data_IF_809077176324
#
_entry.id   IF_809077176324
#
_cell.length_a   1.000
_cell.length_b   1.000
_cell.length_c   1.000
_cell.angle_alpha   90.00
_cell.angle_beta   90.00
_cell.angle_gamma   90.00
#
_symmetry.space_group_name_H-M   'P 1'
#
loop_
_entity.id
_entity.type
_entity.pdbx_description
1 polymer ?
#
# COMPACT_ATOMS: atom_id res chain seq x y z
N UNK A 1 53.34 -30.71 58.45
CA UNK A 1 54.12 -29.32 58.69
C UNK A 1 53.18 -28.94 57.62
N UNK A 2 51.93 -27.86 58.48
CA UNK A 2 51.71 -26.25 58.44
C UNK A 2 52.21 -25.72 57.07
N UNK A 3 51.21 -24.96 56.91
CA UNK A 3 50.07 -23.92 57.28
C UNK A 3 49.45 -23.10 55.90
N UNK A 4 48.08 -23.24 56.15
CA UNK A 4 47.30 -21.53 55.84
C UNK A 4 47.64 -20.55 54.56
N UNK A 5 46.47 -20.74 53.87
CA UNK A 5 45.46 -19.29 53.34
C UNK A 5 45.37 -18.76 52.16
N UNK A 6 44.42 -17.93 52.07
CA UNK A 6 44.21 -17.10 50.72
C UNK A 6 44.19 -17.00 49.68
N UNK A 7 42.79 -16.95 48.92
CA UNK A 7 41.42 -16.35 49.09
C UNK A 7 40.73 -16.37 47.58
N UNK A 8 39.17 -16.13 47.63
CA UNK A 8 38.18 -16.10 46.68
C UNK A 8 38.95 -15.18 45.26
N UNK A 9 38.30 -15.84 43.91
CA UNK A 9 37.10 -14.85 43.73
C UNK A 9 36.57 -16.23 42.23
N UNK A 10 35.14 -16.54 42.48
CA UNK A 10 34.59 -16.90 41.56
C UNK A 10 33.93 -16.32 40.25
N UNK A 11 33.74 -16.82 38.88
CA UNK A 11 33.57 -16.24 37.57
C UNK A 11 33.48 -17.19 36.68
N UNK A 12 31.94 -17.82 36.80
CA UNK A 12 31.45 -18.97 35.63
C UNK A 12 30.52 -18.16 34.94
N UNK A 13 31.52 -17.72 33.50
CA UNK A 13 30.69 -16.94 32.91
C UNK A 13 29.87 -17.70 31.97
N UNK A 14 28.52 -17.39 32.65
CA UNK A 14 27.06 -17.97 31.36
C UNK A 14 27.36 -16.96 30.54
N UNK A 15 27.89 -17.63 29.49
CA UNK A 15 27.66 -16.70 27.91
C UNK A 15 25.64 -16.76 27.49
N UNK A 16 25.04 -15.90 27.83
CA UNK A 16 23.53 -15.61 27.17
C UNK A 16 23.77 -15.02 25.85
N UNK A 17 23.95 -16.47 25.05
CA UNK A 17 23.77 -14.94 23.91
C UNK A 17 22.62 -14.06 23.93
N UNK A 18 22.98 -12.95 23.18
CA UNK A 18 21.79 -11.86 22.85
C UNK A 18 21.06 -12.58 21.80
N UNK A 19 20.11 -12.94 21.56
CA UNK A 19 18.97 -12.88 20.48
C UNK A 19 19.01 -11.22 19.76
N UNK A 20 19.77 -10.60 19.00
CA UNK A 20 19.42 -9.56 18.48
C UNK A 20 18.04 -9.55 17.87
N UNK A 21 17.23 -9.02 18.93
CA UNK A 21 15.77 -9.16 18.10
C UNK A 21 15.37 -8.22 17.04
N UNK A 22 15.73 -8.11 15.59
CA UNK A 22 15.94 -7.33 14.48
C UNK A 22 14.45 -6.82 14.66
N UNK A 23 14.15 -5.39 15.36
CA UNK A 23 12.95 -4.44 15.55
C UNK A 23 12.47 -3.84 14.19
N UNK A 24 11.04 -4.36 13.64
CA UNK A 24 10.46 -4.64 12.74
C UNK A 24 10.60 -2.65 12.86
N UNK A 25 10.61 -1.90 11.30
CA UNK A 25 10.71 -0.88 11.25
C UNK A 25 9.82 0.21 11.91
N UNK A 26 9.88 0.78 12.73
CA UNK A 26 8.44 1.33 14.06
C UNK A 26 8.13 2.23 12.66
N UNK A 27 6.83 1.69 12.45
CA UNK A 27 5.76 2.47 11.84
C UNK A 27 5.76 3.85 12.29
N UNK A 28 5.77 4.55 11.06
CA UNK A 28 5.86 5.93 11.34
C UNK A 28 4.51 6.73 12.55
N UNK A 29 5.05 7.30 13.67
CA UNK A 29 4.19 7.72 14.62
C UNK A 29 3.61 8.80 14.03
N UNK A 30 2.75 8.49 13.01
CA UNK A 30 1.22 9.82 12.32
C UNK A 30 0.57 9.63 12.91
N UNK A 31 0.18 11.28 13.48
CA UNK A 31 -0.95 11.59 14.43
C UNK A 31 -2.33 10.56 14.55
N UNK A 32 -2.77 9.95 12.90
CA UNK A 32 -3.72 8.83 13.32
C UNK A 32 -3.21 7.47 12.53
N UNK A 33 -2.03 7.44 12.83
CA UNK A 33 -1.47 6.07 12.46
C UNK A 33 -1.40 5.60 11.27
N UNK A 34 -1.13 4.83 10.77
CA UNK A 34 -0.65 4.81 9.02
C UNK A 34 -1.30 5.57 7.72
N UNK A 35 -2.23 5.29 7.76
CA UNK A 35 -2.83 6.36 7.01
C UNK A 35 -3.72 7.01 6.88
N UNK A 36 -2.70 7.89 7.70
CA UNK A 36 -2.74 9.58 7.94
C UNK A 36 -2.70 10.47 6.61
N UNK A 37 -4.17 10.87 6.83
CA UNK A 37 -4.39 12.16 5.45
C UNK A 37 -3.10 12.96 5.12
N UNK A 38 -2.70 14.08 4.54
CA UNK A 38 -1.74 15.16 4.31
C UNK A 38 -2.42 16.41 4.62
N UNK A 39 -1.78 17.31 4.42
CA UNK A 39 -2.16 18.32 5.16
C UNK A 39 -3.33 19.04 3.53
N UNK A 40 -4.65 19.59 4.35
CA UNK A 40 -5.50 20.07 3.31
C UNK A 40 -7.02 18.56 2.91
N UNK A 41 -6.57 17.11 3.13
CA UNK A 41 -7.21 15.89 2.68
C UNK A 41 -7.86 15.63 4.29
N UNK A 42 -8.93 14.89 4.38
CA UNK A 42 -9.57 13.95 5.32
C UNK A 42 -10.23 12.84 4.94
N UNK A 43 -10.11 11.72 5.59
CA UNK A 43 -10.85 10.21 5.41
C UNK A 43 -12.19 10.55 4.61
N UNK A 44 -12.54 9.76 2.95
CA UNK A 44 -13.24 10.00 2.49
C UNK A 44 -14.62 9.51 3.55
N UNK A 45 -14.42 7.78 4.33
CA UNK A 45 -15.76 7.81 5.29
C UNK A 45 -16.63 6.94 4.18
N UNK A 46 -16.83 6.32 2.73
CA UNK A 46 -17.41 6.00 2.00
C UNK A 46 -18.47 5.23 2.72
N UNK A 47 -17.59 4.22 3.40
CA UNK A 47 -18.22 3.16 4.54
C UNK A 47 -17.35 2.97 5.43
N UNK A 48 -17.38 1.88 6.75
CA UNK A 48 -16.72 1.68 7.47
C UNK A 48 -15.51 1.23 6.93
N UNK A 49 -14.11 2.00 7.83
CA UNK A 49 -12.90 1.65 7.78
C UNK A 49 -12.58 2.11 6.18
N UNK A 50 -13.43 2.81 5.46
CA UNK A 50 -12.77 4.00 4.17
C UNK A 50 -11.66 4.95 4.51
N UNK A 51 -10.34 5.14 4.76
CA UNK A 51 -9.28 5.71 4.99
C UNK A 51 -8.33 6.00 4.06
N UNK A 52 -9.20 6.39 2.86
CA UNK A 52 -8.84 6.72 1.20
C UNK A 52 -8.82 8.43 1.51
N UNK A 53 -7.91 9.39 1.07
CA UNK A 53 -7.48 10.73 1.74
C UNK A 53 -8.05 11.44 0.19
N UNK A 54 -9.20 12.06 0.76
CA UNK A 54 -9.55 13.18 -0.66
C UNK A 54 -10.15 14.48 0.23
N UNK A 55 -10.81 15.64 -0.49
CA UNK A 55 -10.93 16.86 -0.44
C UNK A 55 -12.36 16.87 1.04
N UNK A 56 -12.56 17.87 1.66
CA UNK A 56 -13.20 18.12 2.58
C UNK A 56 -15.16 18.17 2.33
N UNK A 57 -14.90 18.71 0.79
CA UNK A 57 -15.94 18.99 -0.22
C UNK A 57 -16.23 17.68 -0.60
N UNK A 58 -15.60 16.65 -1.21
CA UNK A 58 -15.37 15.42 -1.55
C UNK A 58 -15.93 14.66 -0.41
N UNK A 59 -15.75 14.51 0.58
CA UNK A 59 -16.40 13.77 2.08
C UNK A 59 -17.51 14.09 2.19
N UNK A 60 -17.90 15.55 1.86
CA UNK A 60 -19.30 15.81 2.34
C UNK A 60 -20.29 15.61 0.90
N UNK A 61 -19.50 15.75 0.07
CA UNK A 61 -20.47 14.93 -1.09
C UNK A 61 -20.66 13.31 -0.96
N UNK A 62 -19.97 12.91 -0.50
CA UNK A 62 -19.51 11.01 -0.05
C UNK A 62 -20.44 10.71 0.92
N UNK A 63 -20.56 11.52 2.14
CA UNK A 63 -21.94 11.62 3.52
C UNK A 63 -23.00 11.96 2.88
N UNK A 64 -23.41 12.79 1.97
CA UNK A 64 -24.56 13.38 1.14
C UNK A 64 -25.34 11.76 0.28
N UNK A 65 -24.29 11.33 0.02
CA UNK A 65 -24.51 9.79 -1.18
C UNK A 65 -24.79 8.76 0.02
N UNK A 66 -24.43 8.77 1.03
CA UNK A 66 -24.74 7.47 2.53
C UNK A 66 -26.28 7.94 2.72
N UNK A 67 -26.28 8.94 3.02
CA UNK A 67 -27.42 9.51 3.85
C UNK A 67 -28.42 9.43 2.57
N UNK A 68 -28.52 9.31 1.17
CA UNK A 68 -29.69 9.34 -0.16
C UNK A 68 -29.29 7.60 -0.94
N UNK A 69 -28.19 6.94 -0.13
CA UNK A 69 -28.40 5.43 -0.58
C UNK A 69 -29.52 4.73 -0.81
N UNK A 70 -30.19 4.96 0.74
CA UNK A 70 -31.59 4.27 0.95
C UNK A 70 -32.28 4.53 0.26
N UNK A 71 -32.82 5.19 0.04
CA UNK A 71 -33.81 5.98 -1.04
C UNK A 71 -33.92 5.83 -2.23
N UNK A 72 -32.64 6.00 -2.92
CA UNK A 72 -32.19 5.61 -4.14
C UNK A 72 -32.00 3.35 -4.20
N UNK A 73 -32.30 2.86 -3.06
CA UNK A 73 -32.51 1.46 -3.68
C UNK A 73 -34.03 0.98 -3.86
N UNK A 74 -33.94 -0.54 -4.59
CA UNK A 74 -35.33 -0.58 -4.91
C UNK A 74 -35.83 -1.37 -3.55
N UNK A 75 -36.99 -0.78 -3.21
CA UNK A 75 -37.56 -1.53 -1.96
C UNK A 75 -37.53 -2.85 -1.52
N UNK A 76 -37.81 -3.65 -2.52
CA UNK A 76 -37.55 -4.67 -2.56
C UNK A 76 -36.45 -5.79 -3.21
N UNK A 77 -35.63 -5.32 -2.96
CA UNK A 77 -34.52 -5.62 -3.72
C UNK A 77 -34.32 -5.72 -5.45
N UNK A 78 -33.80 -6.54 -6.38
CA UNK A 78 -33.68 -6.18 -7.26
C UNK A 78 -33.09 -7.51 -8.34
N UNK A 79 -32.51 -7.45 -9.68
CA UNK A 79 -31.26 -8.23 -10.37
C UNK A 79 -30.38 -8.69 -9.57
N UNK A 80 -29.88 -7.96 -9.11
CA UNK A 80 -28.64 -7.92 -8.32
C UNK A 80 -28.64 -7.79 -6.66
N UNK A 81 -29.67 -8.74 -6.52
CA UNK A 81 -29.98 -8.83 -4.99
C UNK A 81 -30.44 -7.80 -3.90
N UNK A 82 -30.46 -7.62 -2.49
CA UNK A 82 -31.01 -6.72 -2.00
C UNK A 82 -30.68 -5.01 -2.33
N UNK A 83 -29.59 -5.14 -2.56
CA UNK A 83 -28.85 -3.83 -2.72
C UNK A 83 -29.43 -3.11 -4.27
N UNK A 84 -29.75 -3.66 -5.03
CA UNK A 84 -30.12 -3.41 -6.20
C UNK A 84 -30.64 -1.81 -6.16
N UNK A 85 -30.26 -1.12 -6.86
CA UNK A 85 -30.15 0.79 -7.43
C UNK A 85 -31.52 0.65 -8.24
N UNK A 86 -32.21 1.94 -8.21
CA UNK A 86 -33.52 1.86 -8.56
C UNK A 86 -32.58 2.41 -10.23
N UNK A 87 -33.70 2.61 -11.24
CA UNK A 87 -32.95 3.09 -12.38
C UNK A 87 -32.31 4.78 -12.67
N UNK A 88 -31.28 4.70 -12.97
CA UNK A 88 -30.64 5.85 -12.84
C UNK A 88 -29.55 5.98 -11.82
N UNK A 89 -29.27 5.19 -10.88
CA UNK A 89 -28.46 4.81 -9.62
C UNK A 89 -27.56 3.92 -9.73
N UNK A 90 -26.48 3.58 -9.49
CA UNK A 90 -25.50 2.51 -9.26
C UNK A 90 -24.90 2.67 -8.35
N UNK A 91 -24.47 1.09 -7.62
CA UNK A 91 -23.64 1.09 -6.94
C UNK A 91 -22.11 1.82 -6.99
N UNK A 92 -21.70 2.72 -5.58
CA UNK A 92 -20.61 3.82 -5.92
C UNK A 92 -19.42 2.76 -5.67
N UNK A 93 -19.39 1.56 -5.37
CA UNK A 93 -17.93 0.78 -5.56
C UNK A 93 -16.44 1.22 -4.90
N UNK A 94 -16.79 2.22 -3.73
CA UNK A 94 -15.33 2.36 -3.55
C UNK A 94 -14.55 1.17 -2.82
N UNK A 95 -15.17 0.16 -2.54
CA UNK A 95 -14.54 -1.15 -2.32
C UNK A 95 -15.94 -2.58 -2.75
N UNK A 96 -15.55 -3.53 -2.90
CA UNK A 96 -16.21 -4.89 -2.99
C UNK A 96 -17.62 -4.62 -2.26
N UNK A 97 -17.37 -3.67 -0.35
CA UNK A 97 -18.55 -3.98 -0.15
C UNK A 97 -19.63 -2.55 -0.34
N UNK A 98 -19.37 -1.61 -0.89
CA UNK A 98 -19.91 -0.56 -0.81
C UNK A 98 -20.83 -0.40 -2.17
N UNK A 99 -22.27 -0.80 -1.49
CA UNK A 99 -23.52 -0.88 -2.53
C UNK A 99 -24.44 0.18 -1.98
N UNK A 100 -23.64 1.67 -1.75
CA UNK A 100 -24.81 2.69 -1.55
C UNK A 100 -24.90 3.55 -2.99
N UNK A 101 -26.42 3.39 -3.49
CA UNK A 101 -26.85 4.02 -4.58
C UNK A 101 -26.53 5.31 -4.38
N UNK A 102 -25.76 5.94 -5.91
CA UNK A 102 -25.23 6.82 -6.54
C UNK A 102 -25.63 6.97 -7.62
N UNK A 103 -25.08 8.81 -8.37
CA UNK A 103 -25.31 8.63 -9.62
C UNK A 103 -23.97 8.14 -9.94
N UNK A 104 -24.09 7.57 -11.56
CA UNK A 104 -22.77 7.18 -12.35
C UNK A 104 -21.77 8.15 -12.37
N UNK A 105 -22.00 9.09 -12.29
CA UNK A 105 -20.47 10.39 -12.04
C UNK A 105 -19.92 9.62 -10.83
N UNK A 106 -20.47 9.34 -9.94
CA UNK A 106 -20.03 9.23 -8.56
C UNK A 106 -19.06 7.99 -7.99
N UNK A 107 -19.95 7.19 -8.82
CA UNK A 107 -18.64 5.47 -8.99
C UNK A 107 -17.44 5.89 -9.84
N UNK A 108 -17.86 6.89 -10.71
CA UNK A 108 -16.40 6.78 -11.73
C UNK A 108 -15.27 7.97 -10.34
N UNK A 109 -15.94 8.84 -9.73
CA UNK A 109 -14.68 9.85 -8.98
C UNK A 109 -14.51 8.69 -8.02
N UNK A 110 -15.17 7.85 -7.07
CA UNK A 110 -15.05 6.76 -6.28
C UNK A 110 -13.65 6.16 -6.93
N UNK A 111 -13.55 5.68 -8.34
CA UNK A 111 -12.35 5.11 -8.37
C UNK A 111 -11.00 5.69 -8.93
N UNK A 112 -11.48 6.87 -9.65
CA UNK A 112 -10.50 8.37 -9.64
C UNK A 112 -9.75 8.13 -8.06
N UNK A 113 -10.60 8.53 -6.97
CA UNK A 113 -9.97 8.70 -5.46
C UNK A 113 -9.31 7.75 -4.63
N UNK A 114 -9.77 6.43 -5.39
CA UNK A 114 -8.93 5.10 -4.71
C UNK A 114 -7.49 5.24 -5.94
N UNK A 115 -7.74 5.84 -7.22
CA UNK A 115 -6.11 5.86 -7.92
C UNK A 115 -5.30 6.98 -7.34
N UNK A 116 -6.12 7.88 -6.76
CA UNK A 116 -5.11 9.21 -6.32
C UNK A 116 -4.90 9.37 -5.14
N UNK A 117 -5.16 7.83 -4.32
CA UNK A 117 -4.57 7.77 -2.96
C UNK A 117 -3.37 7.53 -2.27
N UNK A 118 -2.45 7.11 -3.13
CA UNK A 118 -0.73 7.84 -2.69
C UNK A 118 -0.23 8.95 -2.84
N UNK A 119 -1.07 9.77 -3.00
CA UNK A 119 -0.75 11.51 -3.24
C UNK A 119 -1.46 11.75 -2.19
N UNK A 120 -2.35 11.36 -1.55
CA UNK A 120 -3.37 11.92 -0.27
C UNK A 120 -3.21 11.89 0.62
N UNK A 121 -2.24 10.68 1.01
CA UNK A 121 -2.04 10.58 2.11
C UNK A 121 -0.78 11.09 2.63
N UNK A 122 -0.22 11.12 3.93
CA UNK A 122 0.47 12.07 4.54
C UNK A 122 1.73 11.38 4.13
N UNK A 123 2.41 10.02 4.58
CA UNK A 123 3.39 9.17 4.38
C UNK A 123 3.50 7.69 3.55
N UNK A 124 2.98 7.43 2.40
CA UNK A 124 2.72 6.20 1.67
C UNK A 124 3.50 4.89 2.34
N UNK A 125 4.74 5.37 2.64
CA UNK A 125 5.76 3.91 3.17
C UNK A 125 5.50 3.55 4.91
N UNK A 126 4.72 4.45 4.80
CA UNK A 126 4.41 4.21 6.75
C UNK A 126 3.07 3.38 6.59
N UNK A 127 2.69 2.65 5.09
CA UNK A 127 1.29 1.37 5.31
C UNK A 127 2.00 0.70 5.08
N UNK A 128 0.94 -0.21 6.55
CA UNK A 128 1.38 -2.20 6.62
C UNK A 128 1.87 -2.45 5.03
N UNK A 129 2.84 -3.85 4.67
CA UNK A 129 2.60 -4.50 3.73
C UNK A 129 0.97 -5.42 3.34
N UNK A 130 0.64 -5.47 3.92
CA UNK A 130 -1.02 -5.91 3.50
C UNK A 130 -0.56 -7.46 3.09
N UNK A 131 0.44 -8.29 3.86
CA UNK A 131 0.75 -9.25 3.37
C UNK A 131 1.76 -9.59 2.10
N UNK A 132 2.41 -8.27 1.16
CA UNK A 132 2.92 -8.10 0.23
C UNK A 132 4.28 -8.24 0.43
N UNK A 133 4.64 -8.52 -0.07
CA UNK A 133 6.29 -8.60 -0.55
C UNK A 133 7.22 -7.91 -1.87
N UNK A 134 8.22 -7.49 -1.63
CA UNK A 134 9.11 -7.59 -2.95
C UNK A 134 10.41 -7.78 -2.48
N UNK A 135 10.58 -8.63 -3.51
CA UNK A 135 11.88 -9.23 -3.88
C UNK A 135 12.67 -8.46 -4.90
N UNK A 136 13.96 -8.19 -4.27
CA UNK A 136 14.60 -7.78 -5.46
C UNK A 136 15.70 -9.18 -6.03
N UNK A 137 15.19 -9.97 -7.60
CA UNK A 137 15.92 -11.28 -7.96
C UNK A 137 17.37 -10.24 -8.70
N UNK A 138 18.24 -11.18 -8.91
CA UNK A 138 19.34 -10.87 -9.43
C UNK A 138 19.29 -12.03 -10.07
N UNK A 139 18.19 -12.06 -11.86
CA UNK A 139 18.68 -13.12 -12.82
C UNK A 139 18.67 -12.57 -14.28
N UNK A 140 19.58 -12.61 -14.84
CA UNK A 140 19.23 -12.26 -15.86
C UNK A 140 20.03 -11.08 -16.10
N UNK A 141 20.19 -10.66 -17.68
CA UNK A 141 20.33 -8.84 -18.36
C UNK A 141 19.51 -9.20 -19.38
N UNK A 142 18.93 -7.38 -18.99
CA UNK A 142 18.96 -6.43 -17.48
C UNK A 142 18.16 -7.42 -16.39
N UNK A 143 18.98 -7.02 -15.62
CA UNK A 143 18.51 -7.04 -13.74
C UNK A 143 16.86 -6.88 -13.66
N UNK A 144 15.95 -7.51 -13.32
CA UNK A 144 14.85 -7.12 -12.56
C UNK A 144 14.15 -7.03 -11.09
N UNK A 145 13.06 -6.22 -11.13
CA UNK A 145 12.76 -6.47 -9.53
C UNK A 145 11.42 -7.69 -9.44
N UNK A 146 11.40 -8.31 -8.69
CA UNK A 146 10.40 -9.07 -8.92
C UNK A 146 9.37 -9.05 -7.52
N UNK A 147 8.23 -8.63 -7.51
CA UNK A 147 7.24 -8.95 -6.85
C UNK A 147 6.46 -10.01 -6.54
N UNK A 148 6.28 -10.19 -5.38
CA UNK A 148 5.64 -11.42 -4.87
C UNK A 148 4.44 -11.21 -3.79
N UNK A 149 3.28 -11.49 -4.09
CA UNK A 149 2.47 -11.54 -3.22
C UNK A 149 2.04 -12.70 -2.66
N UNK A 150 1.90 -12.41 -1.54
CA UNK A 150 1.15 -14.04 -0.69
C UNK A 150 -0.55 -13.71 -0.35
N UNK A 151 -0.63 -12.34 -0.51
CA UNK A 151 -2.13 -12.14 -0.59
C UNK A 151 -2.83 -11.90 -1.92
N UNK A 152 -3.73 -11.69 -1.96
CA UNK A 152 -4.51 -11.46 -3.36
C UNK A 152 -5.45 -10.02 -3.39
N UNK A 153 -5.27 -9.07 -4.13
CA UNK A 153 -5.81 -8.08 -4.62
C UNK A 153 -7.40 -8.18 -4.81
N UNK A 154 -8.38 -7.27 -5.26
CA UNK A 154 -9.23 -6.92 -5.69
C UNK A 154 -9.65 -7.46 -6.83
N UNK A 155 -10.23 -8.57 -7.19
CA UNK A 155 -11.08 -9.19 -8.65
C UNK A 155 -11.04 -8.49 -9.31
N UNK A 156 -10.44 -8.70 -10.96
CA UNK A 156 -10.71 -7.69 -12.10
C UNK A 156 -10.61 -6.39 -11.93
N UNK A 157 -9.55 -5.91 -11.11
CA UNK A 157 -9.47 -4.66 -10.73
C UNK A 157 -7.78 -4.60 -11.04
N UNK A 158 -7.56 -3.29 -10.76
CA UNK A 158 -5.72 -2.94 -11.02
C UNK A 158 -5.18 -2.83 -10.14
N UNK A 159 -3.94 -2.86 -10.03
CA UNK A 159 -2.73 -2.17 -8.92
C UNK A 159 -1.98 -1.56 -9.78
N UNK A 160 -1.71 -0.22 -9.24
CA UNK A 160 -0.65 0.38 -9.14
C UNK A 160 0.50 0.06 -8.59
N UNK A 161 1.64 0.76 -8.74
CA UNK A 161 2.91 0.38 -8.56
C UNK A 161 3.60 1.54 -8.51
N UNK A 162 4.43 2.06 -7.38
CA UNK A 162 4.84 3.21 -7.63
C UNK A 162 6.27 3.08 -6.86
N UNK A 163 7.45 3.70 -7.31
CA UNK A 163 8.34 3.47 -6.18
C UNK A 163 8.38 5.63 -5.84
N UNK A 164 8.74 5.07 -4.28
CA UNK A 164 8.80 6.36 -3.61
C UNK A 164 10.16 6.45 -2.67
N UNK A 165 10.90 7.79 -3.13
CA UNK A 165 11.51 8.55 -3.27
C UNK A 165 11.77 9.42 -1.88
N UNK A 166 11.92 9.53 -0.56
CA UNK A 166 11.54 10.42 0.05
C UNK A 166 12.75 11.68 0.06
N UNK A 167 14.12 10.75 -0.34
CA UNK A 167 15.36 11.98 -0.45
C UNK A 167 15.91 12.46 -1.35
N UNK A 168 14.94 12.68 -2.46
CA UNK A 168 15.44 13.20 -4.15
C UNK A 168 15.96 14.57 -3.80
N UNK A 169 17.73 14.70 -4.45
CA UNK A 169 18.27 15.60 -4.53
C UNK A 169 17.94 16.79 -5.09
N UNK A 170 17.73 17.78 -4.75
CA UNK A 170 17.54 19.06 -5.36
C UNK A 170 16.15 19.71 -5.62
N UNK A 171 14.78 18.63 -5.31
CA UNK A 171 13.93 19.66 -5.81
C UNK A 171 12.87 19.45 -4.28
N UNK A 172 13.47 19.10 -3.10
CA UNK A 172 12.93 19.38 -1.63
C UNK A 172 11.83 18.69 -1.48
N UNK A 173 11.31 18.01 -2.43
CA UNK A 173 9.72 17.06 -2.61
C UNK A 173 10.03 15.54 -2.68
N UNK A 174 8.75 14.94 -2.00
CA UNK A 174 9.56 13.05 -2.25
C UNK A 174 8.70 13.22 -3.40
N UNK A 175 9.52 11.81 -4.42
CA UNK A 175 9.06 11.72 -5.70
C UNK A 175 8.09 10.43 -5.63
N UNK A 176 7.34 10.18 -6.38
CA UNK A 176 6.34 9.31 -6.31
C UNK A 176 6.31 9.25 -7.94
N UNK A 177 6.73 7.92 -8.27
CA UNK A 177 6.81 7.71 -9.81
C UNK A 177 6.36 6.43 -9.91
N UNK A 178 5.03 6.36 -10.92
CA UNK A 178 4.46 5.28 -11.27
C UNK A 178 5.33 4.16 -12.37
N UNK A 179 5.61 3.26 -11.49
CA UNK A 179 6.03 1.86 -12.21
C UNK A 179 5.56 0.93 -13.15
N UNK A 180 4.20 0.94 -12.72
CA UNK A 180 3.39 -0.44 -13.61
C UNK A 180 1.61 -0.13 -13.05
N UNK A 181 0.79 -0.18 -13.27
CA UNK A 181 -0.51 -0.22 -13.71
C UNK A 181 -0.85 -2.00 -14.25
N UNK A 182 -1.21 -3.02 -13.32
CA UNK A 182 -1.58 -4.09 -13.73
C UNK A 182 -2.91 -4.77 -13.07
N UNK A 183 -3.72 -5.30 -14.04
CA UNK A 183 -4.92 -6.14 -14.04
C UNK A 183 -4.67 -7.37 -13.02
N UNK A 184 -5.62 -7.19 -12.34
CA UNK A 184 -5.64 -8.53 -11.53
C UNK A 184 -6.80 -9.50 -12.22
N UNK A 185 -6.55 -10.83 -12.15
CA UNK A 185 -7.67 -11.76 -12.38
C UNK A 185 -9.08 -12.36 -11.58
N UNK A 186 -9.90 -12.91 -11.75
CA UNK A 186 -11.16 -13.59 -11.45
C UNK A 186 -10.51 -13.85 -9.95
N UNK A 187 -9.67 -14.24 -9.42
CA UNK A 187 -9.19 -14.76 -8.24
C UNK A 187 -8.54 -13.38 -7.82
N UNK A 188 -7.87 -12.37 -8.14
CA UNK A 188 -7.03 -10.87 -7.56
C UNK A 188 -5.61 -11.58 -7.98
N UNK A 189 -5.38 -12.34 -8.72
CA UNK A 189 -3.68 -12.12 -9.07
C UNK A 189 -3.73 -11.64 -9.73
N UNK A 190 -2.79 -10.42 -9.91
CA UNK A 190 -2.11 -9.92 -11.06
C UNK A 190 -1.74 -10.91 -12.28
N UNK A 191 -1.87 -10.04 -13.29
CA UNK A 191 -1.88 -10.88 -14.65
C UNK A 191 -0.60 -9.62 -15.32
N UNK A 192 0.62 -10.84 -15.58
CA UNK A 192 1.62 -10.10 -16.38
C UNK A 192 1.70 -10.87 -17.17
N UNK A 193 2.43 -10.23 -18.13
CA UNK A 193 2.83 -10.90 -19.71
C UNK A 193 3.82 -11.80 -19.95
N UNK A 194 4.27 -11.52 -18.93
CA UNK A 194 5.72 -12.85 -18.37
C UNK A 194 6.03 -13.34 -17.04
N UNK A 195 5.54 -14.49 -17.16
CA UNK A 195 5.78 -15.22 -15.90
C UNK A 195 6.94 -15.93 -15.72
N UNK A 196 8.36 -15.31 -15.35
CA UNK A 196 9.08 -16.29 -14.98
C UNK A 196 9.76 -16.70 -13.48
N UNK A 197 9.68 -17.93 -13.50
CA UNK A 197 9.77 -18.53 -12.31
C UNK A 197 9.22 -18.21 -10.87
N UNK A 198 7.74 -18.00 -11.37
CA UNK A 198 6.78 -17.69 -10.51
C UNK A 198 6.03 -16.68 -9.91
N UNK A 199 7.17 -15.33 -10.44
CA UNK A 199 6.91 -14.27 -10.21
C UNK A 199 6.57 -13.39 -11.17
N UNK A 200 5.56 -12.27 -10.91
CA UNK A 200 5.18 -11.27 -11.62
C UNK A 200 6.37 -10.09 -11.93
N UNK A 201 6.64 -9.93 -13.30
CA UNK A 201 7.54 -8.74 -13.62
C UNK A 201 6.81 -7.86 -13.90
N UNK A 202 6.74 -6.50 -12.80
CA UNK A 202 5.93 -5.27 -13.01
C UNK A 202 6.73 -3.99 -14.00
N UNK A 203 8.15 -3.93 -13.81
CA UNK A 203 8.49 -3.20 -14.59
C UNK A 203 10.44 -3.01 -14.56
N UNK A 204 11.14 -2.71 -15.27
CA UNK A 204 12.23 -2.15 -15.09
C UNK A 204 12.68 -0.80 -14.82
N UNK A 205 12.73 -1.19 -13.30
CA UNK A 205 13.55 -0.03 -12.55
C UNK A 205 14.98 0.88 -13.52
N UNK A 206 14.70 1.85 -13.72
CA UNK A 206 15.58 2.66 -14.26
C UNK A 206 17.02 3.54 -13.45
N UNK A 207 18.21 2.40 -13.23
CA UNK A 207 19.52 3.24 -12.86
C UNK A 207 19.47 4.68 -12.61
N UNK A 208 19.28 4.97 -11.56
CA UNK A 208 19.81 6.61 -11.33
C UNK A 208 20.48 6.34 -10.05
N UNK A 209 22.14 6.91 -10.83
CA UNK A 209 22.51 7.25 -9.56
C UNK A 209 23.06 8.98 -9.68
N UNK A 210 22.88 9.44 -8.20
CA UNK A 210 22.97 10.65 -7.67
C UNK A 210 24.71 10.77 -7.47
N UNK A 211 25.11 12.11 -8.41
CA UNK A 211 26.92 12.17 -7.96
C UNK A 211 26.76 12.50 -6.63
N UNK A 212 26.53 12.69 -5.86
CA UNK A 212 26.81 13.80 -4.16
C UNK A 212 26.09 12.38 -3.27
N UNK A 213 24.79 11.79 -3.30
CA UNK A 213 23.96 10.78 -2.62
C UNK A 213 24.38 9.50 -2.62
N UNK A 214 24.91 9.09 -3.79
CA UNK A 214 25.10 7.50 -4.32
C UNK A 214 24.01 6.67 -5.06
N UNK A 215 23.80 5.54 -4.78
CA UNK A 215 22.46 4.93 -5.23
C UNK A 215 21.15 5.14 -4.09
N UNK A 216 20.29 5.67 -4.71
CA UNK A 216 19.19 5.80 -4.20
C UNK A 216 18.36 4.43 -3.63
N UNK A 217 18.21 4.82 -2.63
CA UNK A 217 17.53 3.54 -2.13
C UNK A 217 15.58 3.76 -2.07
N UNK A 218 14.79 3.10 -2.90
CA UNK A 218 13.85 3.59 -3.19
C UNK A 218 12.56 2.30 -2.29
N UNK A 219 11.55 3.07 -1.48
CA UNK A 219 10.56 2.15 -1.22
C UNK A 219 8.84 1.95 -2.80
N UNK A 220 8.95 0.59 -2.55
CA UNK A 220 7.41 0.19 -3.03
C UNK A 220 6.56 0.68 -2.43
N UNK A 221 5.80 1.29 -3.39
CA UNK A 221 4.36 1.61 -2.73
C UNK A 221 3.58 1.19 -3.62
N UNK A 222 2.01 0.36 -3.19
CA UNK A 222 1.01 -0.37 -4.17
C UNK A 222 0.10 -0.10 -3.78
N UNK A 223 -1.14 0.05 -4.74
CA UNK A 223 -2.17 0.84 -4.44
C UNK A 223 -3.44 -0.12 -5.78
N UNK A 224 -4.22 -0.73 -4.47
CA UNK A 224 -5.39 -1.49 -4.94
C UNK A 224 -6.18 -1.07 -5.61
N UNK A 225 -6.55 -0.47 -6.54
CA UNK A 225 -7.88 0.39 -7.20
C UNK A 225 -8.93 0.26 -6.70
N UNK A 226 -9.22 -1.19 -6.48
CA UNK A 226 -10.66 -1.89 -6.34
C UNK A 226 -11.07 -1.39 -4.68
N UNK A 227 -9.86 -0.46 -3.56
CA UNK A 227 -10.41 -0.44 -2.52
C UNK A 227 -9.56 0.83 -1.91
N UNK A 228 -8.57 1.23 -3.01
CA UNK A 228 -7.63 2.55 -2.31
C UNK A 228 -7.06 2.42 -1.14
N UNK A 229 -7.02 0.90 -1.15
CA UNK A 229 -6.02 0.80 0.30
C UNK A 229 -4.70 0.54 -0.85
N UNK A 230 -3.89 1.69 0.29
CA UNK A 230 -2.02 1.58 -0.12
C UNK A 230 -1.65 0.47 1.21
N UNK A 231 -0.54 -0.01 0.44
CA UNK A 231 0.58 -1.02 0.77
C UNK A 231 1.67 -0.53 0.45
N UNK A 232 2.85 -0.65 1.62
CA UNK A 232 4.11 -0.88 1.57
C UNK A 232 5.09 -1.57 1.63
N UNK A 233 6.39 -1.75 1.41
CA UNK A 233 7.19 -2.50 1.64
C UNK A 233 7.68 -2.81 3.10
N UNK A 234 8.60 -3.62 3.44
CA UNK A 234 9.26 -3.95 5.04
C UNK A 234 10.58 -3.53 4.37
N UNK A 235 10.81 -2.92 3.00
CA UNK A 235 12.56 -2.92 2.71
C UNK A 235 12.40 -1.96 1.82
N UNK A 236 13.72 -1.37 1.67
CA UNK A 236 14.14 -0.41 0.33
C UNK A 236 14.44 -1.55 -0.79
N UNK A 237 13.86 -0.96 -1.65
CA UNK A 237 14.73 -1.04 -2.78
C UNK A 237 16.30 -0.78 -2.95
N UNK A 238 16.92 -1.80 -2.23
CA UNK A 238 18.73 -1.11 -2.82
C UNK A 238 18.67 -0.89 -4.36
N UNK A 239 19.67 0.04 -4.63
CA UNK A 239 20.16 -0.32 -5.99
C UNK A 239 21.64 -0.76 -6.41
N UNK A 240 21.64 -2.07 -5.90
CA UNK A 240 23.36 -2.25 -5.80
C UNK A 240 24.19 -2.54 -7.23
N UNK A 241 23.13 -2.46 -8.41
CA UNK A 241 23.53 -2.63 -9.70
C UNK A 241 23.53 -2.07 -10.93
N UNK A 242 24.06 -0.89 -10.95
CA UNK A 242 24.42 -0.32 -11.87
C UNK A 242 26.43 -0.37 -11.26
#
# INVERSE_FOLDING_TARGET
MQRLLRGLVAALALLAGLLTVDAAPAAADLPYGPYTCANGYVWREAVPGDLVCVTPTQRDTTRGENALGPARREPNGGAWGPDTCKSGYVWRETRPSDHVCVPPASRDRARVDNSLAPYTILLPTATPTNGIAVNEVRSGYPYHTQLYTTSSFTPNKRVQFYSYDPNWPGTGHSILTLLGDVPTDAYGHLQSLTNFYGGWNITYLSCYRVATAGWLTARVVIVDQGTGIISSTNGELTAPWC
#
